data_IF_175280799710
#
_entry.id   IF_175280799710
#
_cell.length_a   1.000
_cell.length_b   1.000
_cell.length_c   1.000
_cell.angle_alpha   90.00
_cell.angle_beta   90.00
_cell.angle_gamma   90.00
#
_symmetry.space_group_name_H-M   'P 1'
#
loop_
_entity.id
_entity.type
_entity.pdbx_description
1 polymer ?
#
# COMPACT_ATOMS: atom_id res chain seq x y z
N UNK A 1 5.21 3.44 -2.63
CA UNK A 1 5.27 3.94 -4.35
C UNK A 1 4.97 5.22 -4.61
N UNK A 2 5.21 5.98 -3.31
CA UNK A 2 5.43 7.41 -3.30
C UNK A 2 6.54 7.80 -3.90
N UNK A 3 7.16 8.32 -5.21
CA UNK A 3 8.68 9.01 -5.20
C UNK A 3 8.90 10.48 -5.41
N UNK A 4 9.69 11.33 -4.60
CA UNK A 4 10.01 12.58 -4.97
C UNK A 4 11.41 12.41 -5.56
N UNK A 5 11.54 13.08 -6.77
CA UNK A 5 12.67 13.10 -7.56
C UNK A 5 13.89 14.24 -6.85
N UNK A 6 15.17 14.06 -6.70
CA UNK A 6 16.12 14.67 -5.89
C UNK A 6 16.11 16.41 -6.18
N UNK A 7 16.93 17.59 -5.51
CA UNK A 7 16.99 18.49 -6.01
C UNK A 7 17.62 18.40 -7.17
N UNK A 8 17.33 19.57 -7.85
CA UNK A 8 16.68 20.44 -8.01
C UNK A 8 15.01 20.59 -8.20
N UNK A 9 14.80 19.19 -8.90
CA UNK A 9 13.30 18.96 -9.54
C UNK A 9 12.44 18.74 -8.37
N UNK A 10 12.69 18.10 -7.62
CA UNK A 10 11.28 17.83 -5.89
C UNK A 10 10.23 17.60 -6.46
N UNK A 11 9.85 17.15 -7.54
CA UNK A 11 8.72 16.31 -8.35
C UNK A 11 8.09 15.40 -7.61
N UNK A 12 7.16 15.44 -7.76
CA UNK A 12 6.41 13.83 -6.52
C UNK A 12 5.53 12.98 -7.22
N UNK A 13 5.71 11.55 -7.63
CA UNK A 13 4.99 11.06 -8.65
C UNK A 13 4.70 9.45 -8.09
N UNK A 14 4.10 8.34 -8.37
CA UNK A 14 3.75 7.44 -8.56
C UNK A 14 4.70 6.49 -9.54
N UNK A 15 5.55 5.68 -8.46
CA UNK A 15 6.93 4.70 -9.17
C UNK A 15 6.03 3.76 -9.90
N UNK A 16 4.13 3.28 -9.60
CA UNK A 16 4.05 2.07 -11.08
C UNK A 16 3.59 3.04 -12.18
N UNK A 17 2.46 4.03 -11.84
CA UNK A 17 2.13 4.48 -13.32
C UNK A 17 2.65 5.55 -13.72
N UNK A 18 4.16 6.66 -13.21
CA UNK A 18 4.42 7.43 -13.16
C UNK A 18 3.97 8.95 -12.96
N UNK A 19 2.56 8.87 -13.18
CA UNK A 19 1.60 9.87 -13.00
C UNK A 19 1.82 10.93 -11.69
N UNK A 20 1.36 12.04 -11.61
CA UNK A 20 1.85 13.24 -10.70
C UNK A 20 0.99 12.39 -9.03
N UNK A 21 1.87 12.70 -8.22
CA UNK A 21 1.04 12.79 -6.74
C UNK A 21 0.37 13.18 -6.21
N UNK A 22 0.53 14.51 -6.92
CA UNK A 22 -0.77 15.48 -6.43
C UNK A 22 -2.01 15.30 -7.21
N UNK A 23 -3.10 14.88 -6.42
CA UNK A 23 -4.16 14.53 -7.10
C UNK A 23 -4.29 13.20 -7.28
N UNK A 24 -3.60 12.36 -7.37
CA UNK A 24 -3.14 10.72 -7.40
C UNK A 24 -4.64 10.14 -6.85
N UNK A 25 -5.85 9.78 -7.44
CA UNK A 25 -6.38 8.67 -6.95
C UNK A 25 -6.06 7.60 -7.63
N UNK A 26 -6.16 6.73 -6.62
CA UNK A 26 -4.84 5.21 -6.81
C UNK A 26 -6.24 4.38 -7.21
N UNK A 27 -6.85 5.00 -8.61
CA UNK A 27 -7.58 4.07 -9.50
C UNK A 27 -6.21 3.62 -10.89
N UNK A 28 -5.12 3.98 -10.41
CA UNK A 28 -4.14 3.40 -11.13
C UNK A 28 -3.91 2.25 -11.07
N UNK A 29 -4.43 1.66 -10.00
CA UNK A 29 -4.29 0.11 -10.19
C UNK A 29 -5.47 -0.95 -11.16
N UNK A 30 -6.47 -0.37 -11.56
CA UNK A 30 -7.15 -0.41 -12.69
C UNK A 30 -6.81 -0.72 -14.44
N UNK A 31 -6.65 -1.82 -14.63
CA UNK A 31 -6.46 -1.41 -15.83
C UNK A 31 -8.03 -1.34 -17.08
N UNK A 32 -7.44 -0.51 -18.04
CA UNK A 32 -8.76 0.16 -19.05
C UNK A 32 -8.45 -0.51 -19.89
N UNK A 33 -9.62 -1.64 -20.13
CA UNK A 33 -9.90 -2.49 -21.44
C UNK A 33 -10.10 -1.80 -22.36
N UNK A 34 -9.18 -1.59 -23.65
CA UNK A 34 -8.98 -0.87 -25.19
C UNK A 34 -10.50 -1.61 -26.07
N UNK A 35 -11.31 -0.69 -26.89
CA UNK A 35 -12.03 -1.45 -27.93
C UNK A 35 -11.41 -2.43 -28.52
N UNK A 36 -11.91 -3.28 -29.07
CA UNK A 36 -11.61 -4.84 -29.80
C UNK A 36 -11.50 -4.29 -30.93
N UNK A 37 -11.13 -3.83 -31.63
CA UNK A 37 -10.72 -3.96 -33.21
C UNK A 37 -9.42 -5.33 -33.65
N UNK A 38 -9.97 -6.00 -34.21
CA UNK A 38 -9.54 -7.43 -34.09
C UNK A 38 -7.91 -7.73 -34.81
N UNK A 39 -6.86 -6.84 -34.93
CA UNK A 39 -5.69 -6.79 -35.09
C UNK A 39 -4.91 -6.24 -34.01
N UNK A 40 -5.46 -5.73 -32.93
CA UNK A 40 -4.73 -5.15 -31.71
C UNK A 40 -4.48 -6.57 -30.46
N UNK A 41 -5.77 -7.89 -30.22
CA UNK A 41 -5.75 -8.46 -29.54
C UNK A 41 -4.55 -9.07 -29.00
N UNK A 42 -3.52 -9.75 -29.13
CA UNK A 42 -2.13 -10.23 -28.80
C UNK A 42 -1.37 -8.72 -28.01
N UNK A 43 -1.47 -7.79 -28.95
CA UNK A 43 -0.85 -6.56 -28.13
C UNK A 43 -1.43 -6.13 -27.02
N UNK A 44 -2.73 -5.75 -27.06
CA UNK A 44 -3.73 -6.08 -25.81
C UNK A 44 -3.40 -6.87 -24.25
N UNK A 45 -3.25 -8.23 -25.04
CA UNK A 45 -3.50 -9.20 -24.05
C UNK A 45 -1.74 -8.96 -23.24
N UNK A 46 -0.53 -8.82 -23.93
CA UNK A 46 0.21 -8.41 -23.44
C UNK A 46 0.38 -7.30 -22.42
N UNK A 47 -0.14 -5.77 -23.31
CA UNK A 47 -0.91 -5.08 -22.28
C UNK A 47 -1.10 -5.30 -20.84
N UNK A 48 -1.93 -5.62 -21.10
CA UNK A 48 -2.71 -6.49 -19.44
C UNK A 48 -2.09 -7.39 -18.73
N UNK A 49 -1.31 -7.78 -19.27
CA UNK A 49 -0.38 -8.67 -18.60
C UNK A 49 0.89 -8.22 -17.55
N UNK A 50 1.61 -7.47 -18.63
CA UNK A 50 2.27 -6.55 -17.88
C UNK A 50 1.80 -5.03 -16.88
N UNK A 51 0.65 -4.76 -17.22
CA UNK A 51 -0.43 -3.62 -16.02
C UNK A 51 0.04 -4.57 -15.14
N UNK A 52 -0.79 -5.76 -14.95
CA UNK A 52 -0.33 -6.80 -13.84
C UNK A 52 0.51 -7.55 -12.46
N UNK A 53 1.41 -7.64 -14.27
CA UNK A 53 3.03 -7.98 -13.85
C UNK A 53 3.69 -7.21 -13.00
N UNK A 54 4.12 -5.99 -13.93
CA UNK A 54 4.36 -4.94 -13.22
C UNK A 54 3.94 -4.30 -11.64
N UNK A 55 3.06 -4.70 -11.32
CA UNK A 55 2.54 -4.19 -9.99
C UNK A 55 2.41 -5.59 -9.01
N UNK A 56 2.35 -6.82 -9.57
CA UNK A 56 2.72 -7.68 -8.53
C UNK A 56 4.24 -7.38 -8.35
N UNK A 57 5.15 -7.16 -9.17
CA UNK A 57 6.74 -7.29 -9.06
C UNK A 57 7.16 -5.87 -8.25
N UNK A 58 6.73 -4.74 -8.49
CA UNK A 58 6.61 -3.47 -7.82
C UNK A 58 6.31 -4.00 -5.87
N UNK A 59 5.42 -4.75 -5.90
CA UNK A 59 4.85 -4.99 -4.22
C UNK A 59 5.53 -6.24 -4.25
N UNK A 60 6.23 -6.71 -4.46
CA UNK A 60 7.59 -7.55 -3.88
C UNK A 60 8.41 -7.35 -3.99
N UNK A 61 9.19 -6.52 -4.83
CA UNK A 61 9.71 -5.23 -4.24
C UNK A 61 10.38 -4.07 -2.77
N UNK A 62 8.86 -3.79 -3.55
CA UNK A 62 9.14 -2.96 -2.32
C UNK A 62 8.39 -3.62 -0.78
N UNK A 63 7.62 -4.84 -0.82
CA UNK A 63 7.95 -5.84 0.44
C UNK A 63 9.53 -6.11 0.83
N UNK A 64 10.72 -6.35 0.16
CA UNK A 64 11.90 -6.79 0.29
C UNK A 64 12.87 -5.60 0.72
N UNK A 65 12.11 -4.42 0.34
CA UNK A 65 12.83 -2.90 1.24
C UNK A 65 11.92 -3.12 2.25
N UNK A 66 11.06 -3.50 2.48
CA UNK A 66 10.51 -3.33 3.63
C UNK A 66 10.58 -4.19 5.26
N UNK A 67 11.33 -4.92 4.52
CA UNK A 67 11.72 -6.52 5.47
C UNK A 67 12.70 -5.86 6.05
N UNK A 68 13.62 -5.22 5.15
CA UNK A 68 15.32 -4.40 5.26
C UNK A 68 15.26 -3.55 6.32
N UNK A 69 14.23 -2.75 6.02
CA UNK A 69 13.64 -1.85 7.07
C UNK A 69 12.99 -2.65 8.32
N UNK A 70 12.36 -3.36 8.38
CA UNK A 70 11.53 -3.94 9.32
C UNK A 70 12.53 -4.00 10.35
N UNK A 71 13.73 -5.14 9.98
CA UNK A 71 14.57 -5.35 10.31
C UNK A 71 15.82 -4.23 11.03
N UNK A 72 16.14 -3.42 10.58
CA UNK A 72 16.99 -1.87 10.73
C UNK A 72 16.17 -1.20 12.05
N UNK A 73 14.49 -1.17 12.00
CA UNK A 73 13.93 -0.85 13.33
C UNK A 73 13.71 -1.51 14.13
N UNK A 74 13.92 -2.92 14.05
CA UNK A 74 13.79 -3.94 15.70
C UNK A 74 15.23 -3.70 16.20
N UNK A 75 16.68 -3.85 15.16
CA UNK A 75 17.72 -3.53 15.61
C UNK A 75 18.27 -2.20 15.87
N UNK A 76 18.12 -1.44 15.75
CA UNK A 76 18.46 0.25 15.46
C UNK A 76 18.10 1.22 16.01
N UNK A 77 16.67 1.47 15.20
CA UNK A 77 15.56 2.97 15.59
C UNK A 77 14.81 2.08 16.53
N UNK A 78 14.82 1.34 17.28
CA UNK A 78 13.92 1.50 18.53
C UNK A 78 14.38 1.74 19.57
N UNK A 79 16.08 1.39 19.89
CA UNK A 79 16.80 1.72 20.84
C UNK A 79 16.98 2.90 20.95
N UNK A 80 17.47 3.99 19.04
CA UNK A 80 17.80 4.87 19.96
C UNK A 80 16.02 6.07 19.51
N UNK A 81 15.20 5.40 19.37
CA UNK A 81 13.46 6.26 19.83
C UNK A 81 13.82 6.55 21.61
N UNK A 82 13.86 5.03 21.86
CA UNK A 82 13.90 4.75 23.38
C UNK A 82 14.67 5.76 24.26
N UNK A 83 16.02 6.28 23.77
CA UNK A 83 16.98 6.99 23.99
C UNK A 83 16.46 8.83 24.29
N UNK A 84 16.13 8.79 22.80
CA UNK A 84 15.58 10.27 22.88
C UNK A 84 14.28 10.83 23.57
N UNK A 85 13.88 9.66 23.62
CA UNK A 85 11.64 9.87 24.41
C UNK A 85 12.19 9.31 25.40
N UNK A 86 12.83 8.41 26.00
CA UNK A 86 13.22 7.87 27.73
C UNK A 86 11.70 6.88 27.17
N UNK A 87 11.48 6.52 26.43
CA UNK A 87 10.60 5.28 26.71
C UNK A 87 11.31 4.15 26.66
N UNK A 88 10.58 3.22 27.14
CA UNK A 88 10.88 2.08 27.09
C UNK A 88 10.68 0.77 25.75
N UNK A 89 11.17 -0.67 26.21
CA UNK A 89 10.92 -1.18 24.77
C UNK A 89 9.21 -1.20 24.42
N UNK A 90 9.03 -1.78 25.35
CA UNK A 90 7.03 -2.44 24.86
C UNK A 90 6.43 -0.79 24.81
N UNK A 91 6.78 0.49 25.00
CA UNK A 91 6.00 1.21 24.98
C UNK A 91 6.35 1.85 23.44
N UNK A 92 7.51 0.85 22.80
CA UNK A 92 8.05 1.35 21.26
C UNK A 92 7.91 0.31 20.23
N UNK A 93 6.73 -0.64 20.95
CA UNK A 93 5.78 -2.10 19.84
C UNK A 93 5.69 -1.70 19.06
N UNK A 94 4.64 -0.07 19.00
CA UNK A 94 3.51 0.38 17.73
C UNK A 94 4.83 0.73 16.55
N UNK A 95 6.05 0.74 16.64
CA UNK A 95 6.78 1.20 15.53
C UNK A 95 6.75 -0.33 14.90
N UNK A 96 7.46 -1.42 15.21
CA UNK A 96 7.58 -2.55 15.02
C UNK A 96 6.17 -2.95 14.25
N UNK A 97 5.34 -3.21 14.81
CA UNK A 97 3.90 -3.38 14.27
C UNK A 97 3.25 -2.57 13.34
N UNK A 98 3.86 -1.62 13.10
CA UNK A 98 3.78 -0.99 11.91
C UNK A 98 4.32 -1.32 10.50
N UNK A 99 5.68 -1.85 10.72
CA UNK A 99 6.25 -2.05 9.60
C UNK A 99 5.77 -3.66 9.67
N UNK A 100 5.91 -4.43 10.35
CA UNK A 100 4.91 -6.20 9.78
C UNK A 100 3.76 -5.83 9.58
N UNK A 101 2.54 -4.85 9.59
CA UNK A 101 1.97 -4.48 8.92
C UNK A 101 2.05 -4.01 7.55
N UNK A 102 2.80 -3.56 7.03
CA UNK A 102 3.52 -3.05 5.97
C UNK A 102 3.67 -4.28 4.86
N UNK A 103 4.80 -4.91 5.63
CA UNK A 103 5.11 -6.25 4.94
C UNK A 103 4.23 -7.13 4.54
N UNK A 104 3.40 -7.25 5.37
CA UNK A 104 2.11 -8.07 5.24
C UNK A 104 1.14 -7.81 4.12
N UNK A 105 0.75 -6.15 4.21
CA UNK A 105 -0.09 -5.74 3.11
C UNK A 105 0.63 -5.76 1.95
N UNK A 106 1.81 -5.56 1.56
CA UNK A 106 2.63 -6.18 0.25
C UNK A 106 2.52 -6.88 -0.18
N UNK A 107 2.86 -8.00 1.02
CA UNK A 107 2.50 -9.75 0.20
C UNK A 107 0.87 -10.01 -0.23
N UNK A 108 -0.14 -9.27 0.58
CA UNK A 108 -1.48 -9.56 -0.05
C UNK A 108 -1.46 -8.92 -1.55
N UNK A 109 -1.38 -7.51 -1.44
CA UNK A 109 -1.26 -6.67 -2.86
C UNK A 109 -0.25 -7.35 -3.89
N UNK A 110 0.19 -8.12 -3.45
CA UNK A 110 1.37 -8.62 -4.65
C UNK A 110 -0.09 -9.64 -5.29
N UNK A 111 -0.30 -10.55 -4.61
CA UNK A 111 -1.47 -11.83 -4.99
C UNK A 111 -2.69 -11.30 -5.50
N UNK A 112 -3.33 -9.98 -5.02
CA UNK A 112 -4.36 -9.73 -5.37
C UNK A 112 -4.32 -9.02 -7.16
N UNK A 113 -2.94 -8.55 -7.76
CA UNK A 113 -2.78 -8.19 -8.43
C UNK A 113 -2.91 -10.02 -9.49
N UNK A 114 -2.26 -10.84 -9.07
CA UNK A 114 -2.65 -12.21 -9.70
C UNK A 114 -4.20 -12.05 -9.74
N UNK A 115 -4.87 -12.31 -8.88
CA UNK A 115 -5.92 -12.57 -8.24
C UNK A 115 -6.66 -11.49 -9.77
N UNK A 116 -6.89 -10.29 -9.80
CA UNK A 116 -6.84 -9.45 -10.68
C UNK A 116 -6.93 -9.67 -11.92
N UNK A 117 -5.86 -9.96 -12.53
CA UNK A 117 -5.34 -10.26 -13.82
C UNK A 117 -6.39 -12.17 -13.87
N UNK A 118 -6.48 -12.77 -13.65
CA UNK A 118 -7.46 -14.12 -13.40
C UNK A 118 -8.91 -13.82 -13.08
N UNK A 119 -9.65 -12.44 -13.01
CA UNK A 119 -10.80 -12.45 -12.75
C UNK A 119 -11.60 -12.17 -13.81
N UNK A 120 -13.10 -12.73 -14.41
CA UNK A 120 -12.98 -12.59 -15.41
C UNK A 120 -13.93 -11.29 -16.11
N UNK A 121 -13.58 -10.92 -17.37
CA UNK A 121 -14.44 -9.61 -17.94
C UNK A 121 -15.92 -9.41 -17.86
N UNK A 122 -16.13 -10.47 -17.61
CA UNK A 122 -17.82 -10.44 -17.76
C UNK A 122 -18.58 -10.50 -16.30
N UNK A 123 -17.76 -11.04 -15.72
CA UNK A 123 -18.32 -9.65 -14.18
C UNK A 123 -17.85 -8.63 -13.61
N UNK A 124 -17.88 -7.92 -14.69
CA UNK A 124 -17.83 -6.45 -14.80
C UNK A 124 -18.14 -5.61 -13.21
N UNK A 125 -19.15 -6.29 -12.28
CA UNK A 125 -19.60 -5.92 -11.09
C UNK A 125 -18.64 -6.28 -10.09
N UNK A 126 -18.22 -7.48 -10.42
CA UNK A 126 -17.41 -7.65 -9.18
C UNK A 126 -15.80 -7.23 -9.42
N UNK A 127 -15.28 -6.98 -10.62
CA UNK A 127 -13.78 -6.49 -10.97
C UNK A 127 -14.22 -5.02 -10.40
N UNK A 128 -15.10 -4.22 -10.59
CA UNK A 128 -14.87 -3.09 -10.28
C UNK A 128 -15.47 -2.77 -9.00
N UNK A 129 -15.75 -4.06 -7.80
CA UNK A 129 -15.64 -3.89 -6.40
C UNK A 129 -14.45 -4.41 -5.76
N UNK A 130 -13.68 -5.14 -6.26
CA UNK A 130 -12.58 -5.33 -6.31
C UNK A 130 -11.38 -4.54 -6.54
N UNK A 131 -11.56 -4.25 -7.27
CA UNK A 131 -10.73 -2.56 -8.10
C UNK A 131 -11.06 -1.80 -6.84
N UNK A 132 -11.99 -1.62 -6.21
CA UNK A 132 -12.25 -0.06 -5.43
C UNK A 132 -11.82 -0.50 -4.16
N UNK A 133 -12.06 -2.22 -3.45
CA UNK A 133 -11.27 -2.43 -1.76
C UNK A 133 -10.20 -2.43 -2.64
N UNK A 134 -8.90 -3.00 -3.19
CA UNK A 134 -7.78 -3.00 -3.71
C UNK A 134 -7.48 -1.25 -3.68
N UNK A 135 -8.03 -0.56 -4.30
CA UNK A 135 -7.57 0.89 -4.18
C UNK A 135 -7.85 1.24 -3.05
N UNK A 136 -8.88 1.39 -2.13
CA UNK A 136 -9.03 1.75 -0.69
C UNK A 136 -7.46 1.11 0.30
N UNK A 137 -7.53 -0.42 0.31
CA UNK A 137 -6.16 -0.51 0.95
C UNK A 137 -5.14 -0.30 0.43
N UNK A 138 -4.80 -0.04 -1.19
CA UNK A 138 -3.21 0.64 -1.52
C UNK A 138 -3.49 2.08 -0.86
N UNK A 139 -4.23 2.81 -1.16
CA UNK A 139 -4.03 4.22 -0.35
C UNK A 139 -3.80 4.41 1.34
N UNK A 140 -4.11 2.97 1.95
CA UNK A 140 -4.28 3.45 3.71
C UNK A 140 -2.48 2.66 3.39
N UNK A 141 -1.74 1.53 2.72
CA UNK A 141 -0.84 1.23 2.58
C UNK A 141 0.16 2.05 2.62
N UNK A 142 -0.10 3.23 1.45
CA UNK A 142 1.05 4.16 1.22
C UNK A 142 0.93 5.10 2.09
N UNK A 143 -0.27 5.66 2.34
CA UNK A 143 0.28 6.40 3.75
C UNK A 143 0.50 6.23 5.07
N UNK A 144 0.39 5.11 5.51
CA UNK A 144 1.35 4.02 7.04
C UNK A 144 2.57 4.07 6.39
N UNK A 145 3.26 3.34 4.67
CA UNK A 145 4.37 3.37 4.57
C UNK A 145 5.02 4.82 4.46
N UNK A 146 4.81 5.69 3.99
CA UNK A 146 5.26 6.87 4.11
C UNK A 146 5.71 7.66 5.57
N UNK A 147 3.93 7.51 6.66
CA UNK A 147 4.66 7.95 7.80
C UNK A 147 5.49 7.15 8.49
N UNK A 148 5.59 5.79 8.49
CA UNK A 148 6.59 4.93 8.86
C UNK A 148 8.20 4.99 8.51
N UNK A 149 8.37 5.64 7.22
CA UNK A 149 9.39 5.84 6.54
C UNK A 149 10.18 7.09 6.66
N UNK A 150 9.17 8.25 6.48
CA UNK A 150 9.23 9.95 6.36
C UNK A 150 9.36 10.65 8.00
N UNK A 151 8.20 10.25 8.27
CA UNK A 151 7.59 10.92 9.57
C UNK A 151 8.71 10.75 10.60
N UNK A 152 8.85 9.27 10.57
CA UNK A 152 9.71 8.85 11.77
C UNK A 152 11.21 8.99 12.36
N UNK A 153 11.74 9.42 11.15
CA UNK A 153 13.06 9.95 10.88
C UNK A 153 13.25 11.28 11.69
N UNK A 154 12.42 12.37 11.88
CA UNK A 154 12.62 13.43 12.86
C UNK A 154 12.37 13.23 14.15
N UNK A 155 12.16 11.81 14.54
CA UNK A 155 12.18 11.41 16.29
C UNK A 155 13.31 10.61 16.51
N UNK A 156 14.64 10.90 15.64
CA UNK A 156 15.39 9.48 15.49
C UNK A 156 16.67 10.53 15.99
N UNK A 157 16.66 12.04 15.68
CA UNK A 157 17.01 13.23 16.51
C UNK A 157 17.04 13.62 17.49
N UNK A 158 18.07 14.29 18.22
CA UNK A 158 17.64 15.11 19.44
C UNK A 158 17.29 16.35 19.54
N UNK A 159 15.94 16.65 20.30
CA UNK A 159 14.89 18.06 19.83
C UNK A 159 13.76 18.36 19.61
N UNK A 160 13.25 16.74 19.15
CA UNK A 160 12.02 16.94 18.78
C UNK A 160 10.77 16.94 19.70
N UNK A 161 9.98 17.76 19.67
CA UNK A 161 8.66 18.34 20.77
C UNK A 161 8.04 16.81 21.26
N UNK A 162 8.05 16.64 22.81
CA UNK A 162 7.35 15.74 22.89
C UNK A 162 5.79 15.91 22.78
N UNK A 163 5.04 16.76 22.37
CA UNK A 163 3.83 16.71 21.82
C UNK A 163 3.83 16.11 20.13
N UNK A 164 4.82 16.69 19.65
CA UNK A 164 4.74 16.06 18.05
C UNK A 164 5.00 14.53 17.82
N UNK A 165 5.71 14.05 18.63
CA UNK A 165 6.13 12.55 19.04
C UNK A 165 4.92 11.81 19.63
N UNK A 166 3.81 12.81 20.38
CA UNK A 166 2.86 12.21 20.79
C UNK A 166 1.94 11.54 19.71
N UNK A 167 1.94 12.80 18.94
CA UNK A 167 1.34 12.97 17.73
C UNK A 167 1.55 11.80 16.59
N UNK A 168 2.65 12.13 15.97
CA UNK A 168 3.07 10.98 15.58
C UNK A 168 2.83 9.37 16.14
N UNK A 169 3.01 9.28 17.24
CA UNK A 169 2.24 7.74 17.87
C UNK A 169 1.38 7.33 17.57
N UNK A 170 0.15 8.62 17.99
CA UNK A 170 -1.43 8.15 18.04
C UNK A 170 -1.55 8.00 16.16
N UNK A 171 -1.08 8.82 15.16
CA UNK A 171 -1.27 8.88 13.86
C UNK A 171 -0.59 7.50 13.22
N UNK A 172 0.42 6.98 13.48
CA UNK A 172 0.72 5.61 13.31
C UNK A 172 0.35 4.48 13.49
N UNK A 173 -0.55 4.64 14.99
CA UNK A 173 -1.14 3.05 15.19
C UNK A 173 -2.16 3.32 14.72
N UNK A 174 -3.09 4.12 14.60
CA UNK A 174 -4.53 4.70 13.81
C UNK A 174 -4.38 4.54 12.22
N UNK A 175 -2.94 4.73 11.41
CA UNK A 175 -3.26 4.18 10.20
C UNK A 175 -2.34 2.73 10.13
N UNK A 176 -1.66 2.05 11.30
CA UNK A 176 -1.42 0.73 10.94
C UNK A 176 -3.12 -0.23 11.38
N UNK A 177 -3.80 0.22 12.31
CA UNK A 177 -5.17 -0.40 12.37
C UNK A 177 -6.03 0.10 11.09
N UNK A 178 -6.31 1.09 10.35
CA UNK A 178 -7.05 1.51 9.78
C UNK A 178 -5.99 0.46 8.39
N UNK A 179 -5.44 0.14 8.04
CA UNK A 179 -4.61 -0.84 6.96
C UNK A 179 -4.97 -2.18 7.45
N UNK A 180 -4.73 -2.68 9.02
CA UNK A 180 -5.33 -3.97 8.86
C UNK A 180 -6.67 -4.23 8.61
N UNK A 181 -7.66 -3.31 8.81
CA UNK A 181 -8.98 -3.64 8.97
C UNK A 181 -9.32 -3.28 6.88
N UNK A 182 -8.88 -2.78 6.74
CA UNK A 182 -9.04 -2.96 4.65
C UNK A 182 -8.38 -3.67 3.98
N UNK A 183 -7.29 -4.06 4.68
CA UNK A 183 -6.89 -5.37 3.75
C UNK A 183 -7.30 -6.53 4.45
N UNK A 184 -7.82 -7.02 6.02
CA UNK A 184 -9.12 -8.01 5.88
C UNK A 184 -10.21 -8.17 5.23
N UNK A 185 -10.92 -6.49 5.06
CA UNK A 185 -11.89 -6.59 4.51
C UNK A 185 -12.24 -6.91 3.00
N UNK A 186 -10.89 -6.62 2.23
CA UNK A 186 -10.36 -7.11 1.27
C UNK A 186 -10.00 -8.25 0.75
N UNK A 187 -9.53 -9.25 2.02
CA UNK A 187 -8.87 -11.17 1.77
C UNK A 187 -10.48 -11.66 2.20
N UNK A 188 -11.26 -11.26 3.00
CA UNK A 188 -12.77 -11.80 3.08
C UNK A 188 -13.59 -11.44 1.93
N UNK A 189 -13.46 -10.87 0.91
CA UNK A 189 -13.99 -10.15 -0.13
C UNK A 189 -13.86 -11.22 -1.26
N UNK A 190 -11.92 -11.82 -0.90
CA UNK A 190 -12.09 -12.77 -2.28
C UNK A 190 -11.84 -14.02 -2.19
N UNK A 191 -11.68 -14.49 -0.23
CA UNK A 191 -12.33 -15.82 0.05
C UNK A 191 -13.91 -16.17 0.40
N UNK A 192 -14.86 -14.55 -0.38
CA UNK A 192 -15.86 -15.31 -0.54
C UNK A 192 -16.32 -14.97 -2.07
N UNK A 193 -15.35 -15.04 -3.16
CA UNK A 193 -15.38 -14.59 -4.42
C UNK A 193 -16.11 -13.80 -4.82
N UNK A 194 -16.06 -12.63 -4.01
CA UNK A 194 -16.62 -11.17 -4.28
C UNK A 194 -18.53 -11.27 -4.22
N UNK A 195 -18.59 -12.17 -3.31
CA UNK A 195 -20.35 -12.35 -3.63
C UNK A 195 -21.34 -11.49 -3.11
N UNK A 196 -20.76 -10.45 -2.79
CA UNK A 196 -21.48 -9.01 -1.94
C UNK A 196 -21.93 -7.94 -3.08
N UNK A 197 -21.34 -8.09 -4.06
CA UNK A 197 -22.21 -7.37 -5.40
C UNK A 197 -23.70 -8.14 -5.81
N UNK A 198 -23.49 -9.74 -5.51
CA UNK A 198 -24.95 -10.33 -5.98
C UNK A 198 -26.25 -9.62 -4.99
N UNK A 199 -25.66 -9.47 -4.14
CA UNK A 199 -27.07 -9.42 -2.83
C UNK A 199 -27.90 -7.99 -2.62
N UNK A 200 -27.05 -7.08 -4.02
CA UNK A 200 -27.61 -5.71 -3.82
C UNK A 200 -28.94 -6.04 -5.89
N UNK A 201 -29.02 -6.86 -5.92
CA UNK A 201 -30.11 -6.73 -7.06
C UNK A 201 -31.18 -7.78 -6.60
N UNK A 202 -31.78 -7.85 -5.61
CA UNK A 202 -32.80 -8.60 -4.98
C UNK A 202 -33.53 -7.26 -4.24
N UNK A 203 -33.80 -5.95 -4.84
CA UNK A 203 -34.65 -4.70 -4.05
C UNK A 203 -35.43 -4.34 -5.00
#
# INVERSE_FOLDING_TARGET
MHMRCAAPCRHEFCWVCLGSWTGHSYSCNRYKDVDPDGLQSLREEVKRYQHYYERWAANEKSRQIAIRDLKDVRENVVSEIGRVHRQNHSQLMFLTEAWVQIVECRRVLKWTYAYGYYLPIREAAKKQFFEYLQGQAETCLERLHDCAEKEMKKFVVQGSCMHEYAAFRMKLNELTKMCKTYFENLVRALENGLSDVETGMNG
#
